data_IF_947367993716
#
_entry.id   IF_947367993716
#
_cell.length_a   1.000
_cell.length_b   1.000
_cell.length_c   1.000
_cell.angle_alpha   90.00
_cell.angle_beta   90.00
_cell.angle_gamma   90.00
#
_symmetry.space_group_name_H-M   'P 1'
#
loop_
_entity.id
_entity.type
_entity.pdbx_description
1 polymer ?
#
# COMPACT_ATOMS: atom_id res chain seq x y z
N UNK A 1 -71.01 -28.82 4.48
CA UNK A 1 -69.58 -29.23 5.30
C UNK A 1 -68.63 -28.96 4.27
N UNK A 2 -68.02 -27.60 4.75
CA UNK A 2 -67.00 -26.79 4.47
C UNK A 2 -65.91 -27.65 4.67
N UNK A 3 -64.95 -27.75 3.36
CA UNK A 3 -63.40 -28.03 3.47
C UNK A 3 -62.76 -26.91 3.44
N UNK A 4 -62.31 -26.56 4.41
CA UNK A 4 -61.13 -25.59 4.70
C UNK A 4 -59.94 -26.06 4.39
N UNK A 5 -59.27 -25.39 2.81
CA UNK A 5 -57.94 -25.60 2.07
C UNK A 5 -57.21 -24.96 3.04
N UNK A 6 -55.96 -25.63 3.65
CA UNK A 6 -55.13 -24.96 4.18
C UNK A 6 -53.90 -24.80 3.02
N UNK A 7 -53.74 -23.35 2.60
CA UNK A 7 -52.51 -23.29 1.69
C UNK A 7 -51.07 -22.58 2.70
N UNK A 8 -50.24 -23.80 2.28
CA UNK A 8 -48.94 -23.66 3.48
C UNK A 8 -48.32 -22.26 2.43
N UNK A 9 -48.09 -21.48 3.43
CA UNK A 9 -47.08 -20.15 2.71
C UNK A 9 -45.86 -20.17 3.10
N UNK A 10 -44.92 -20.94 2.64
CA UNK A 10 -44.08 -21.54 2.72
C UNK A 10 -42.56 -21.21 1.40
N UNK A 11 -42.69 -19.95 0.99
CA UNK A 11 -41.75 -18.97 0.24
C UNK A 11 -42.07 -17.69 0.31
N UNK A 12 -40.92 -17.36 0.99
CA UNK A 12 -40.81 -15.91 1.74
C UNK A 12 -39.72 -15.65 2.45
N UNK A 13 -38.98 -16.92 2.45
CA UNK A 13 -37.73 -16.16 3.11
C UNK A 13 -35.96 -16.51 2.62
N UNK A 14 -35.79 -15.94 1.56
CA UNK A 14 -34.49 -15.96 0.57
C UNK A 14 -34.47 -14.76 -0.37
N UNK A 15 -34.60 -13.35 0.06
CA UNK A 15 -33.87 -12.31 -0.38
C UNK A 15 -33.96 -11.09 0.47
N UNK A 16 -32.69 -11.76 1.31
CA UNK A 16 -32.59 -10.33 1.89
C UNK A 16 -30.92 -10.39 2.36
N UNK A 17 -30.38 -9.73 1.44
CA UNK A 17 -29.37 -9.27 1.41
C UNK A 17 -28.26 -9.25 0.00
N UNK A 18 -29.09 -8.39 -0.74
CA UNK A 18 -27.88 -7.59 -1.44
C UNK A 18 -28.34 -6.43 -1.21
N UNK A 19 -27.80 -5.93 0.47
CA UNK A 19 -27.55 -4.46 0.62
C UNK A 19 -26.44 -4.06 -0.20
N UNK A 20 -27.00 -2.87 -0.97
CA UNK A 20 -26.34 -2.10 -2.23
C UNK A 20 -25.38 -1.59 -0.76
N UNK A 21 -24.13 -1.66 -1.19
CA UNK A 21 -22.92 -1.14 -0.88
C UNK A 21 -22.56 0.55 -0.64
N UNK A 22 -22.76 1.24 0.22
CA UNK A 22 -22.69 2.60 0.10
C UNK A 22 -21.59 3.01 -0.72
N UNK A 23 -21.89 4.16 -1.94
CA UNK A 23 -21.00 4.95 -2.28
C UNK A 23 -19.76 4.81 -1.98
N UNK A 24 -19.81 5.19 -0.90
CA UNK A 24 -18.20 5.25 0.26
C UNK A 24 -17.76 4.07 0.46
N UNK A 25 -18.51 3.06 0.48
CA UNK A 25 -18.14 1.44 0.29
C UNK A 25 -17.13 0.89 -0.89
N UNK A 26 -18.27 1.44 -1.74
CA UNK A 26 -17.74 0.87 -3.14
C UNK A 26 -16.48 1.55 -3.73
N UNK A 27 -16.42 2.86 -3.10
CA UNK A 27 -15.02 3.67 -3.49
C UNK A 27 -14.05 3.13 -2.47
N UNK A 28 -13.60 2.84 -0.97
CA UNK A 28 -12.86 2.18 -0.49
C UNK A 28 -12.46 1.23 -0.77
N UNK A 29 -13.31 0.22 -1.34
CA UNK A 29 -13.12 -0.99 -1.86
C UNK A 29 -11.76 -0.75 -2.94
N UNK A 30 -12.43 -0.22 -3.95
CA UNK A 30 -11.57 0.18 -5.20
C UNK A 30 -10.47 1.15 -4.94
N UNK A 31 -10.01 1.57 -3.64
CA UNK A 31 -8.95 2.45 -3.10
C UNK A 31 -8.02 1.22 -2.60
N UNK A 32 -8.73 0.28 -1.98
CA UNK A 32 -8.10 -0.79 -1.56
C UNK A 32 -7.41 -1.97 -2.50
N UNK A 33 -8.39 -1.93 -3.70
CA UNK A 33 -7.33 -2.86 -5.00
C UNK A 33 -6.55 -2.35 -5.52
N UNK A 34 -6.62 -0.84 -5.30
CA UNK A 34 -5.16 0.00 -6.21
C UNK A 34 -3.82 0.36 -5.13
N UNK A 35 -4.16 -0.05 -3.89
CA UNK A 35 -2.69 0.10 -3.09
C UNK A 35 -2.73 -1.48 -2.96
N UNK A 36 -3.44 -2.53 -2.87
CA UNK A 36 -2.97 -3.38 -3.25
C UNK A 36 -1.92 -4.03 -4.32
N UNK A 37 -2.29 -3.69 -5.47
CA UNK A 37 -1.85 -3.00 -6.72
C UNK A 37 -0.43 -2.14 -6.21
N UNK A 38 -0.33 -1.74 -5.93
CA UNK A 38 0.73 -0.26 -5.77
C UNK A 38 1.68 -1.47 -4.48
N UNK A 39 1.27 -1.60 -3.50
CA UNK A 39 3.03 -3.02 -2.84
C UNK A 39 2.84 -4.30 -3.69
N UNK A 40 2.26 -4.90 -4.41
CA UNK A 40 2.93 -5.88 -5.47
C UNK A 40 3.68 -4.99 -6.20
N UNK A 41 3.16 -4.02 -6.46
CA UNK A 41 4.14 -3.71 -7.51
C UNK A 41 5.91 -3.36 -7.00
N UNK A 42 5.44 -2.69 -5.99
CA UNK A 42 6.96 -2.44 -5.04
C UNK A 42 7.55 -3.36 -4.54
N UNK A 43 6.79 -4.73 -4.04
CA UNK A 43 7.64 -5.97 -3.71
C UNK A 43 8.05 -6.30 -5.14
N UNK A 44 8.58 -6.01 -6.78
CA UNK A 44 9.33 -6.19 -7.65
C UNK A 44 10.22 -5.12 -7.97
N UNK A 45 10.14 -3.95 -7.60
CA UNK A 45 10.46 -2.71 -7.66
C UNK A 45 11.94 -2.28 -6.96
N UNK A 46 11.24 -2.47 -5.61
CA UNK A 46 12.26 -2.18 -4.49
C UNK A 46 13.95 -3.27 -4.72
N UNK A 47 14.08 -4.31 -5.11
CA UNK A 47 14.85 -4.77 -5.20
C UNK A 47 16.07 -4.45 -6.75
N UNK A 48 15.76 -3.65 -6.94
CA UNK A 48 16.10 -3.01 -8.80
C UNK A 48 16.85 -1.67 -8.08
N UNK A 49 15.81 -1.08 -7.20
CA UNK A 49 16.44 0.32 -6.34
C UNK A 49 17.09 -0.19 -5.42
N UNK A 50 17.55 -1.59 -4.30
CA UNK A 50 18.81 -1.78 -3.34
C UNK A 50 19.78 -1.89 -4.46
N UNK A 51 20.39 -2.73 -5.74
CA UNK A 51 20.94 -3.04 -6.02
C UNK A 51 21.87 -2.01 -7.16
N UNK A 52 20.85 -0.74 -7.44
CA UNK A 52 21.20 0.65 -7.96
C UNK A 52 21.83 1.44 -6.62
N UNK A 53 21.70 1.41 -5.45
CA UNK A 53 22.08 2.14 -4.53
C UNK A 53 24.02 1.41 -4.31
N UNK A 54 24.64 3.07 -4.15
CA UNK A 54 25.98 2.29 -3.17
C UNK A 54 26.43 2.05 -2.20
N UNK A 55 25.67 3.10 -1.45
CA UNK A 55 25.96 2.70 0.51
C UNK A 55 25.05 1.82 0.72
N UNK A 56 25.78 0.72 1.75
CA UNK A 56 25.29 -0.58 2.55
C UNK A 56 24.17 -0.37 3.06
N UNK A 57 24.15 1.30 3.97
CA UNK A 57 22.97 1.07 4.66
C UNK A 57 21.86 1.67 3.87
N UNK A 58 22.20 2.53 2.80
CA UNK A 58 20.50 2.62 1.89
C UNK A 58 20.57 1.34 1.17
N UNK A 59 21.10 0.12 0.94
CA UNK A 59 20.95 -1.33 0.52
C UNK A 59 19.92 -2.19 1.43
N UNK A 60 20.26 -1.70 2.79
CA UNK A 60 19.91 -2.58 3.76
C UNK A 60 18.01 -1.92 4.30
N UNK A 61 18.83 -0.24 4.87
CA UNK A 61 17.32 -0.25 4.57
C UNK A 61 16.43 -0.32 3.34
N UNK A 62 16.43 -0.39 2.13
CA UNK A 62 15.57 -1.12 1.42
C UNK A 62 15.06 -2.12 1.38
N UNK A 63 16.42 -3.14 1.18
CA UNK A 63 16.11 -4.41 1.51
C UNK A 63 14.97 -5.14 2.60
N UNK A 64 15.24 -4.39 3.68
CA UNK A 64 14.09 -4.51 5.49
C UNK A 64 13.22 -3.95 4.67
N UNK A 65 13.19 -2.72 4.12
CA UNK A 65 11.69 -2.32 3.66
C UNK A 65 11.04 -3.59 2.47
N UNK A 66 11.85 -3.90 1.81
CA UNK A 66 11.09 -4.71 0.97
C UNK A 66 10.37 -6.22 1.69
N UNK A 67 10.82 -6.60 3.29
CA UNK A 67 9.95 -7.78 3.99
C UNK A 67 8.96 -6.87 4.33
N UNK A 68 9.20 -5.53 4.88
CA UNK A 68 8.22 -5.32 5.43
C UNK A 68 6.95 -4.90 4.66
N UNK A 69 7.26 -4.52 2.91
CA UNK A 69 6.15 -4.67 1.96
C UNK A 69 5.66 -6.14 1.96
N UNK A 70 6.16 -7.13 1.79
CA UNK A 70 5.54 -8.24 1.25
C UNK A 70 4.37 -8.27 3.28
N UNK A 71 4.65 -8.09 3.70
CA UNK A 71 3.67 -8.35 5.31
C UNK A 71 2.38 -7.34 4.86
N UNK A 72 2.61 -6.48 3.80
CA UNK A 72 1.35 -5.32 4.27
C UNK A 72 0.63 -5.53 2.99
N UNK A 73 1.33 -6.29 2.12
CA UNK A 73 0.65 -6.96 0.74
C UNK A 73 -0.53 -8.14 2.25
N UNK A 74 0.63 -8.96 2.86
CA UNK A 74 -0.35 -10.13 3.68
C UNK A 74 -1.59 -9.61 4.34
N UNK A 75 -1.48 -8.45 4.78
CA UNK A 75 -2.32 -7.77 5.66
C UNK A 75 -3.50 -7.08 4.55
N UNK A 76 -3.12 -6.83 3.47
CA UNK A 76 -4.36 -6.13 2.55
C UNK A 76 -4.39 -7.39 2.72
N UNK A 77 -4.62 -8.66 2.16
CA UNK A 77 -5.18 -9.58 2.04
C UNK A 77 -5.96 -10.31 3.24
N UNK A 78 -5.79 -9.90 4.48
CA UNK A 78 -6.46 -9.56 5.23
C UNK A 78 -7.38 -9.22 5.83
N UNK A 79 -7.02 -7.82 5.14
CA UNK A 79 -8.23 -6.73 4.79
C UNK A 79 -9.36 -7.06 4.10
N UNK A 80 -9.23 -7.33 2.98
CA UNK A 80 -10.16 -8.38 2.04
C UNK A 80 -11.20 -9.38 2.79
N UNK A 81 -10.00 -9.90 3.24
CA UNK A 81 -11.08 -11.29 4.13
C UNK A 81 -11.88 -11.00 5.22
N UNK A 82 -11.46 -9.61 5.66
CA UNK A 82 -12.22 -8.88 7.30
C UNK A 82 -13.74 -8.48 6.28
N UNK A 83 -13.90 -7.93 4.93
CA UNK A 83 -14.68 -7.53 4.25
C UNK A 83 -15.46 -8.93 3.50
N UNK A 84 -15.19 -9.67 3.37
CA UNK A 84 -15.75 -10.82 2.63
C UNK A 84 -15.37 -10.50 1.22
N UNK A 85 -14.22 -9.80 0.35
CA UNK A 85 -13.84 -10.11 -0.30
C UNK A 85 -12.74 -10.75 -0.99
N UNK A 86 -12.53 -10.90 -2.14
CA UNK A 86 -11.23 -12.03 -2.69
C UNK A 86 -10.55 -10.57 -3.26
N UNK A 87 -9.07 -10.53 -2.40
CA UNK A 87 -7.88 -10.01 -2.83
C UNK A 87 -7.97 -9.79 -4.20
N UNK A 88 -8.04 -8.06 -4.77
CA UNK A 88 -8.15 -7.92 -6.37
C UNK A 88 -7.54 -6.89 -6.69
N UNK A 89 -6.32 -6.97 -7.32
CA UNK A 89 -5.54 -6.04 -7.94
C UNK A 89 -6.15 -5.09 -8.97
N UNK A 90 -6.19 -3.82 -8.85
CA UNK A 90 -6.27 -2.83 -9.80
C UNK A 90 -5.39 -1.91 -9.95
N UNK A 91 -4.96 -1.67 -10.93
CA UNK A 91 -3.50 -0.69 -11.43
C UNK A 91 -3.68 0.81 -11.18
N UNK A 92 -2.62 0.95 -10.20
CA UNK A 92 -2.16 2.26 -9.62
C UNK A 92 -1.59 3.33 -10.72
N UNK A 93 -1.74 4.10 -11.24
CA UNK A 93 -1.55 4.90 -12.15
C UNK A 93 -0.57 5.92 -10.89
N UNK A 94 -0.81 6.65 -10.09
CA UNK A 94 -0.05 6.83 -8.95
C UNK A 94 1.72 6.13 -8.93
N UNK A 95 1.72 5.22 -8.62
CA UNK A 95 2.81 4.06 -7.97
C UNK A 95 3.35 3.89 -9.14
N UNK A 96 2.81 3.54 -10.18
CA UNK A 96 3.85 3.49 -11.86
C UNK A 96 4.07 4.66 -12.06
N UNK A 97 4.04 5.82 -11.80
CA UNK A 97 4.26 7.14 -12.22
C UNK A 97 5.94 7.51 -11.16
N UNK A 98 5.41 7.14 -10.07
CA UNK A 98 6.50 7.63 -8.81
C UNK A 98 7.43 6.38 -9.28
N UNK A 99 7.23 4.76 -9.32
CA UNK A 99 8.32 3.75 -10.14
C UNK A 99 9.16 4.03 -10.99
N UNK A 100 9.05 4.77 -11.86
CA UNK A 100 9.23 4.99 -13.55
C UNK A 100 9.97 6.53 -13.02
N UNK A 101 9.94 7.45 -12.72
CA UNK A 101 10.47 8.35 -11.88
C UNK A 101 11.70 7.70 -11.59
N UNK A 102 11.69 6.79 -10.37
CA UNK A 102 12.76 6.27 -9.83
C UNK A 102 13.52 5.73 -10.76
N UNK A 103 13.12 4.70 -12.15
CA UNK A 103 13.97 4.36 -12.78
C UNK A 103 14.64 5.20 -13.67
N UNK A 104 14.00 6.49 -13.66
CA UNK A 104 14.90 7.70 -14.88
C UNK A 104 15.70 8.28 -13.58
N UNK A 105 15.60 8.67 -12.61
CA UNK A 105 17.03 8.71 -11.34
C UNK A 105 18.36 7.58 -11.32
N UNK A 106 18.06 6.63 -11.63
CA UNK A 106 18.73 5.26 -12.03
C UNK A 106 19.52 5.51 -13.25
N UNK A 107 19.09 6.04 -14.13
CA UNK A 107 19.43 5.94 -15.51
C UNK A 107 20.50 7.54 -16.26
N UNK A 108 19.96 8.33 -14.93
CA UNK A 108 20.79 9.84 -15.02
C UNK A 108 21.20 10.37 -14.14
N UNK A 109 22.00 8.92 -13.31
CA UNK A 109 22.73 9.41 -12.63
C UNK A 109 23.80 7.97 -13.02
N UNK A 110 25.53 8.46 -12.37
CA UNK A 110 26.43 7.90 -12.36
C UNK A 110 26.17 6.92 -11.30
N UNK A 111 26.31 5.83 -11.94
CA UNK A 111 26.73 4.43 -11.03
C UNK A 111 28.35 4.58 -10.29
N UNK A 112 27.50 4.14 -8.70
CA UNK A 112 28.67 4.16 -7.54
C UNK A 112 28.35 5.58 -7.35
N UNK A 113 27.79 6.71 -7.28
CA UNK A 113 28.11 7.76 -7.10
C UNK A 113 26.81 8.45 -5.60
N UNK A 114 26.84 8.42 -4.31
CA UNK A 114 26.35 9.29 -4.00
C UNK A 114 24.98 10.02 -3.94
N UNK A 115 25.44 10.86 -5.10
CA UNK A 115 24.18 11.64 -6.10
C UNK A 115 23.14 10.55 -6.53
N UNK A 116 24.08 9.53 -6.76
CA UNK A 116 22.66 8.57 -7.18
C UNK A 116 21.72 7.85 -5.46
N UNK A 117 22.32 7.57 -5.01
CA UNK A 117 22.17 7.56 -3.91
C UNK A 117 20.72 8.27 -3.08
N UNK A 118 21.58 9.64 -3.36
CA UNK A 118 20.46 10.70 -2.60
C UNK A 118 18.98 10.75 -3.54
N UNK A 119 19.22 10.48 -4.80
CA UNK A 119 18.03 10.05 -6.08
C UNK A 119 17.23 9.15 -5.78
N UNK A 120 18.05 8.11 -5.12
CA UNK A 120 17.20 6.39 -4.33
C UNK A 120 16.58 7.01 -3.54
N UNK A 121 16.87 7.73 -2.72
CA UNK A 121 16.69 8.08 -0.85
C UNK A 121 14.99 8.79 -1.70
N UNK A 122 15.56 9.93 -2.35
CA UNK A 122 14.12 10.78 -2.29
C UNK A 122 13.14 10.19 -3.20
N UNK A 123 13.11 9.65 -4.37
CA UNK A 123 12.36 8.65 -5.23
C UNK A 123 11.40 7.45 -4.01
N UNK A 124 12.24 7.04 -2.98
CA UNK A 124 11.77 6.01 -1.95
C UNK A 124 10.80 6.90 -1.63
N UNK A 125 11.02 7.98 -0.73
CA UNK A 125 10.25 8.67 -0.02
C UNK A 125 8.96 9.31 -0.77
N UNK A 126 9.07 9.28 -1.95
CA UNK A 126 8.05 9.99 -2.91
C UNK A 126 7.00 8.20 -2.85
N UNK A 127 7.57 7.35 -2.17
CA UNK A 127 6.49 5.93 -2.64
C UNK A 127 6.36 6.29 -0.99
N UNK A 128 7.41 5.86 -0.02
CA UNK A 128 6.44 6.32 1.35
C UNK A 128 5.36 7.60 1.91
N UNK A 129 5.76 8.45 1.13
CA UNK A 129 4.57 9.56 1.12
C UNK A 129 3.09 8.89 0.50
N UNK A 130 2.91 8.53 -0.68
CA UNK A 130 2.15 7.56 -1.27
C UNK A 130 1.36 6.90 -0.18
N UNK A 131 2.10 6.25 0.29
CA UNK A 131 1.27 5.21 1.33
C UNK A 131 1.21 5.99 2.43
N UNK A 132 1.70 6.64 3.37
CA UNK A 132 1.14 7.50 3.93
C UNK A 132 -0.33 8.18 3.96
N UNK A 133 0.04 8.65 2.80
CA UNK A 133 -1.32 9.72 2.40
C UNK A 133 -2.58 8.39 2.10
N UNK A 134 -2.39 6.95 1.39
CA UNK A 134 -3.12 6.62 1.41
C UNK A 134 -3.95 5.23 2.53
N UNK A 135 -2.90 4.57 2.79
CA UNK A 135 -3.13 4.46 4.04
C UNK A 135 -3.62 5.04 5.40
N UNK A 136 -3.46 5.90 5.68
CA UNK A 136 -4.05 7.03 6.51
C UNK A 136 -5.41 7.35 6.12
N UNK A 137 -5.87 7.52 4.91
CA UNK A 137 -6.87 7.70 4.52
C UNK A 137 -8.24 6.27 4.49
N UNK A 138 -7.50 5.48 4.13
CA UNK A 138 -8.22 3.93 4.10
C UNK A 138 -8.57 4.18 5.70
N UNK A 139 -7.69 3.79 6.96
CA UNK A 139 -8.17 3.64 7.79
C UNK A 139 -9.05 4.45 8.30
N UNK A 140 -9.03 6.07 8.08
CA UNK A 140 -10.36 6.93 8.48
C UNK A 140 -11.52 5.94 7.81
N UNK A 141 -11.64 5.71 6.44
CA UNK A 141 -12.68 5.00 5.78
C UNK A 141 -13.17 3.99 6.43
N UNK A 142 -12.70 3.16 6.52
CA UNK A 142 -12.62 1.84 7.51
C UNK A 142 -13.32 2.13 8.94
N UNK A 143 -12.85 2.91 9.74
CA UNK A 143 -13.75 3.66 10.70
C UNK A 143 -15.06 4.36 10.45
N UNK A 144 -15.04 4.83 9.45
CA UNK A 144 -15.88 5.70 9.21
C UNK A 144 -17.14 4.58 8.67
N UNK A 145 -17.13 3.72 8.22
CA UNK A 145 -17.99 2.31 7.68
C UNK A 145 -17.91 1.26 8.60
N UNK A 146 -17.53 1.65 10.06
CA UNK A 146 -17.79 0.23 11.52
C UNK A 146 -16.94 -0.51 10.68
N UNK A 147 -15.52 -0.83 9.96
CA UNK A 147 -14.60 -1.54 10.14
C UNK A 147 -13.58 -1.83 10.81
N UNK A 148 -13.59 -1.85 12.45
CA UNK A 148 -12.77 -1.52 13.15
C UNK A 148 -11.35 -2.06 12.68
N UNK A 149 -11.66 -3.75 12.52
CA UNK A 149 -10.90 -4.53 12.67
C UNK A 149 -9.89 -4.27 11.50
N UNK A 150 -10.22 -3.92 10.24
CA UNK A 150 -9.93 -3.13 9.15
C UNK A 150 -9.03 -1.83 9.05
N UNK A 151 -9.38 -0.85 9.85
CA UNK A 151 -8.64 -0.12 10.49
C UNK A 151 -7.32 0.07 11.31
N UNK A 152 -7.43 -1.02 12.52
CA UNK A 152 -6.60 -1.48 12.74
C UNK A 152 -5.48 -2.28 12.10
N UNK A 153 -5.18 -2.94 10.85
CA UNK A 153 -4.44 -3.47 10.30
C UNK A 153 -4.26 -1.97 9.29
N UNK A 154 -4.76 -1.54 8.89
CA UNK A 154 -4.31 -0.31 8.14
C UNK A 154 -3.67 0.62 8.85
N UNK A 155 -3.85 1.27 10.21
CA UNK A 155 -3.28 2.16 10.96
C UNK A 155 -2.19 1.19 11.37
N UNK A 156 -1.92 0.37 11.24
CA UNK A 156 -0.67 -0.59 12.15
C UNK A 156 0.53 -0.59 10.67
N UNK A 157 -0.05 -0.68 9.36
CA UNK A 157 0.84 -0.38 8.26
C UNK A 157 1.24 0.83 7.72
N UNK A 158 0.34 2.21 7.99
CA UNK A 158 0.85 3.71 8.20
C UNK A 158 1.82 3.91 9.26
N UNK A 159 1.99 3.27 10.24
CA UNK A 159 3.11 3.46 11.48
C UNK A 159 4.09 2.86 10.73
N UNK A 160 4.14 2.03 10.42
CA UNK A 160 5.40 1.33 9.36
C UNK A 160 5.85 2.26 8.17
N UNK A 161 4.93 2.80 7.62
CA UNK A 161 5.57 3.61 6.38
C UNK A 161 5.76 4.85 6.82
N UNK A 162 5.32 6.02 8.10
CA UNK A 162 5.93 6.63 8.36
C UNK A 162 7.32 6.27 9.46
N UNK A 163 7.61 5.25 9.82
CA UNK A 163 8.86 4.88 10.15
C UNK A 163 9.96 4.78 9.03
N UNK A 164 9.67 4.16 8.28
CA UNK A 164 10.75 3.86 6.76
C UNK A 164 10.96 5.58 6.11
N UNK A 165 9.99 6.54 6.22
CA UNK A 165 10.09 7.90 5.75
C UNK A 165 11.25 8.56 6.40
N UNK A 166 11.37 8.42 7.78
CA UNK A 166 11.76 8.76 8.94
C UNK A 166 13.14 8.08 8.86
N UNK A 167 13.14 6.97 8.55
CA UNK A 167 14.71 6.18 8.72
C UNK A 167 15.55 7.38 7.18
N UNK A 168 14.52 6.82 6.00
CA UNK A 168 15.38 7.61 5.04
C UNK A 168 16.14 9.02 5.24
N UNK A 169 15.10 9.71 5.47
CA UNK A 169 15.67 11.31 6.31
C UNK A 169 16.79 11.04 7.16
N UNK A 170 17.05 9.79 8.37
CA UNK A 170 18.05 9.90 8.69
C UNK A 170 19.31 9.55 8.01
N UNK A 171 19.22 9.15 7.47
CA UNK A 171 20.00 8.36 6.57
C UNK A 171 20.92 9.18 5.09
N UNK A 172 19.78 9.87 5.03
CA UNK A 172 20.26 11.35 4.01
C UNK A 172 21.11 12.61 5.10
N UNK A 173 20.12 12.52 5.89
CA UNK A 173 20.96 13.44 6.92
C UNK A 173 22.45 13.39 7.22
N UNK A 174 22.74 12.10 7.73
CA UNK A 174 23.70 11.25 8.35
C UNK A 174 24.83 11.72 7.89
N UNK A 175 24.79 10.65 6.09
CA UNK A 175 26.11 10.56 5.67
C UNK A 175 26.16 10.90 3.81
N UNK A 176 24.60 10.60 4.07
CA UNK A 176 25.09 10.62 1.92
C UNK A 176 24.71 11.76 1.04
N UNK A 177 24.14 12.75 2.06
CA UNK A 177 24.07 14.64 1.42
C UNK A 177 25.22 14.62 1.53
N UNK A 178 26.03 14.47 2.34
CA UNK A 178 27.82 15.43 2.50
C UNK A 178 28.53 14.40 1.76
N UNK A 179 28.01 13.13 1.37
CA UNK A 179 29.01 12.45 0.47
C UNK A 179 28.94 13.20 -1.25
N UNK A 180 27.65 13.18 -1.52
CA UNK A 180 27.28 13.68 -2.73
C UNK A 180 27.52 15.13 -3.05
N UNK A 181 27.35 15.73 -2.01
CA UNK A 181 27.90 17.37 -2.44
C UNK A 181 29.81 17.39 -2.22
N UNK A 182 30.32 16.35 -2.08
CA UNK A 182 31.68 16.70 -2.04
C UNK A 182 32.02 15.62 -3.54
N UNK A 183 31.44 15.17 -4.09
CA UNK A 183 31.98 14.78 -5.79
C UNK A 183 31.55 16.03 -6.72
#
# INVERSE_FOLDING_TARGET
MEKTTKRNNTKAAKNASQENDSRLEEFFHDELKDIYWAEKHLVKTLPKMAKAASAEDLKTAINDHLEVTKEHVTRLEQVFSILEQKPQAKKCDAMEGITKEGDSIIEDTEDGTATRDVGIILACQKVEHYEIATYGGLAQLAKTLGYTKAAAILEKTLSEEKEADQSLTELAEATVNEQANAE
#
